data_IF_389291996587
#
_entry.id   IF_389291996587
#
_cell.length_a   1.000
_cell.length_b   1.000
_cell.length_c   1.000
_cell.angle_alpha   90.00
_cell.angle_beta   90.00
_cell.angle_gamma   90.00
#
_symmetry.space_group_name_H-M   'P 1'
#
loop_
_entity.id
_entity.type
_entity.pdbx_description
1 polymer ?
#
# COMPACT_ATOMS: atom_id res chain seq x y z
N UNK A 1 78.36 2.29 -21.87
CA UNK A 1 78.04 1.38 -22.06
C UNK A 1 76.45 1.48 -21.25
N UNK A 2 75.87 1.65 -21.79
CA UNK A 2 74.35 1.33 -21.58
C UNK A 2 73.33 2.11 -20.76
N UNK A 3 72.91 3.08 -20.95
CA UNK A 3 71.08 3.14 -21.01
C UNK A 3 70.49 2.75 -20.42
N UNK A 4 69.81 3.13 -19.12
CA UNK A 4 68.54 2.91 -18.66
C UNK A 4 67.36 3.90 -18.74
N UNK A 5 66.50 4.90 -19.59
CA UNK A 5 65.99 5.51 -19.33
C UNK A 5 64.35 4.99 -18.79
N UNK A 6 64.28 4.88 -17.35
CA UNK A 6 62.59 4.39 -16.84
C UNK A 6 61.40 5.78 -17.03
N UNK A 7 60.91 5.23 -18.58
CA UNK A 7 60.14 6.44 -18.85
C UNK A 7 58.78 5.64 -18.04
N UNK A 8 58.36 6.54 -16.57
CA UNK A 8 57.29 6.09 -15.93
C UNK A 8 56.05 6.74 -16.57
N UNK A 9 55.12 5.76 -17.64
CA UNK A 9 53.77 6.22 -17.84
C UNK A 9 53.11 6.07 -16.63
N UNK A 10 52.55 8.07 -16.23
CA UNK A 10 51.56 8.06 -15.10
C UNK A 10 50.08 8.20 -16.11
N UNK A 11 49.80 6.67 -15.55
CA UNK A 11 48.11 6.60 -16.13
C UNK A 11 47.25 7.24 -14.79
N UNK A 12 47.09 8.70 -16.12
CA UNK A 12 46.11 9.13 -15.57
C UNK A 12 44.80 8.64 -15.15
N UNK A 13 44.19 7.73 -13.81
CA UNK A 13 43.31 6.94 -14.00
C UNK A 13 42.16 8.47 -13.82
N UNK A 14 41.01 8.16 -14.96
CA UNK A 14 40.07 9.89 -14.82
C UNK A 14 39.06 8.74 -13.84
N UNK A 15 39.31 9.54 -12.76
CA UNK A 15 38.37 8.91 -12.09
C UNK A 15 36.55 9.58 -12.56
N UNK A 16 35.93 9.06 -12.98
CA UNK A 16 34.66 9.26 -13.73
C UNK A 16 33.99 9.39 -12.37
N UNK A 17 33.15 10.61 -11.71
CA UNK A 17 32.41 10.76 -10.91
C UNK A 17 31.12 10.00 -10.85
N UNK A 18 31.03 8.52 -11.18
CA UNK A 18 29.85 7.80 -11.59
C UNK A 18 28.71 8.42 -10.33
N UNK A 19 27.91 9.13 -11.24
CA UNK A 19 26.58 9.89 -10.61
C UNK A 19 25.55 8.86 -10.79
N UNK A 20 24.52 8.25 -9.22
CA UNK A 20 23.56 7.38 -10.16
C UNK A 20 21.96 8.52 -9.53
N UNK A 21 21.15 8.67 -10.40
CA UNK A 21 19.79 8.82 -10.18
C UNK A 21 18.47 7.81 -9.80
N UNK A 22 17.95 7.83 -8.99
CA UNK A 22 16.88 6.99 -8.99
C UNK A 22 15.32 7.26 -8.94
N UNK A 23 14.61 7.36 -9.82
CA UNK A 23 13.10 7.65 -9.65
C UNK A 23 12.52 7.35 -8.19
N UNK A 24 11.88 7.65 -7.27
CA UNK A 24 11.31 7.47 -6.05
C UNK A 24 9.73 7.73 -6.22
N UNK A 25 9.20 7.29 -7.45
CA UNK A 25 7.83 7.96 -7.85
C UNK A 25 7.16 9.39 -7.82
N UNK A 26 6.03 9.78 -8.00
CA UNK A 26 5.99 10.74 -8.18
C UNK A 26 4.10 10.99 -7.61
N UNK A 27 4.36 12.46 -7.46
CA UNK A 27 2.54 12.84 -6.23
C UNK A 27 2.11 13.39 -7.62
N UNK A 28 0.73 12.93 -7.64
CA UNK A 28 0.08 13.88 -8.33
C UNK A 28 -1.28 13.80 -7.71
N UNK A 29 -2.35 15.19 -8.26
CA UNK A 29 -2.95 15.37 -7.62
C UNK A 29 -4.30 15.41 -8.86
N UNK A 30 -5.75 14.39 -8.66
CA UNK A 30 -6.88 14.63 -9.51
C UNK A 30 -8.23 14.83 -8.49
N UNK A 31 -8.68 15.31 -8.90
CA UNK A 31 -9.69 16.63 -8.49
C UNK A 31 -10.14 16.77 -6.70
N UNK A 32 -9.01 17.46 -6.59
CA UNK A 32 -8.27 17.67 -5.03
C UNK A 32 -8.36 16.45 -3.83
N UNK A 33 -7.84 15.49 -4.67
CA UNK A 33 -7.07 14.23 -3.72
C UNK A 33 -5.64 13.53 -4.51
N UNK A 34 -4.63 14.16 -3.58
CA UNK A 34 -3.27 13.50 -3.82
C UNK A 34 -3.28 11.97 -4.35
N UNK A 35 -2.54 11.35 -5.22
CA UNK A 35 -2.26 10.20 -5.12
C UNK A 35 -0.69 9.78 -5.25
N UNK A 36 -0.26 8.60 -4.86
CA UNK A 36 1.34 8.71 -5.37
C UNK A 36 1.22 7.14 -6.44
N UNK A 37 2.48 7.88 -7.37
CA UNK A 37 2.49 6.54 -8.52
C UNK A 37 4.19 6.09 -7.91
N UNK A 38 3.81 4.69 -7.96
CA UNK A 38 5.31 4.75 -7.72
C UNK A 38 6.16 3.89 -8.90
N UNK A 39 7.37 3.72 -8.56
CA UNK A 39 8.29 4.00 -9.79
C UNK A 39 8.21 2.76 -10.69
N UNK A 40 7.12 1.54 -9.82
CA UNK A 40 7.34 0.53 -10.92
C UNK A 40 5.80 0.86 -12.00
N UNK A 41 6.70 0.13 -12.97
CA UNK A 41 6.11 0.15 -14.20
C UNK A 41 4.78 -1.23 -13.96
N UNK A 42 3.62 -0.90 -14.65
CA UNK A 42 2.53 -2.21 -14.76
C UNK A 42 2.54 -2.73 -16.00
N UNK A 43 3.09 -1.85 -16.80
CA UNK A 43 2.74 -2.32 -18.32
C UNK A 43 3.08 -0.70 -19.55
N UNK A 44 3.66 -1.46 -20.64
CA UNK A 44 4.04 -0.56 -21.02
C UNK A 44 3.14 -0.34 -22.79
N UNK A 45 2.38 0.35 -22.47
CA UNK A 45 1.48 0.36 -23.86
C UNK A 45 1.10 1.61 -24.80
N UNK A 46 1.67 1.76 -25.92
CA UNK A 46 1.46 2.95 -26.63
C UNK A 46 1.09 2.77 -28.02
N UNK A 47 0.09 3.54 -28.82
CA UNK A 47 -0.60 3.65 -29.75
C UNK A 47 -0.42 4.43 -30.65
N UNK A 48 0.93 4.01 -31.44
CA UNK A 48 1.65 4.48 -32.83
C UNK A 48 0.21 4.71 -33.42
N UNK A 49 0.54 6.53 -33.91
CA UNK A 49 -0.53 6.74 -34.63
C UNK A 49 -2.21 6.42 -34.70
N UNK A 50 -2.50 5.91 -33.34
CA UNK A 50 -4.01 6.16 -33.13
C UNK A 50 -4.84 7.25 -32.97
N UNK A 51 -5.83 7.96 -34.09
CA UNK A 51 -6.50 8.95 -34.32
C UNK A 51 -7.05 9.12 -32.93
N UNK A 52 -7.49 8.94 -32.10
CA UNK A 52 -7.97 8.74 -30.90
C UNK A 52 -6.69 9.43 -29.96
N UNK A 53 -6.24 8.60 -29.57
CA UNK A 53 -4.94 9.24 -28.44
C UNK A 53 -4.25 10.18 -29.44
N UNK A 54 -4.10 10.01 -30.21
CA UNK A 54 -3.17 11.83 -30.98
C UNK A 54 -4.04 12.88 -30.83
N UNK A 55 -5.03 12.76 -30.29
CA UNK A 55 -6.11 13.68 -29.47
C UNK A 55 -5.62 14.07 -28.26
N UNK A 56 -5.02 13.22 -27.32
CA UNK A 56 -5.04 13.61 -26.05
C UNK A 56 -3.39 13.74 -25.75
N UNK A 57 -3.92 15.45 -24.72
CA UNK A 57 -2.58 16.26 -24.80
C UNK A 57 -1.97 16.49 -23.73
N UNK A 58 -2.72 15.75 -22.68
CA UNK A 58 -1.78 16.15 -21.44
C UNK A 58 -0.72 14.64 -21.11
N UNK A 59 0.33 15.08 -20.17
CA UNK A 59 1.31 14.17 -20.50
C UNK A 59 0.86 13.08 -19.33
N UNK A 60 -0.26 12.80 -18.96
CA UNK A 60 -0.60 11.66 -17.88
C UNK A 60 -2.04 11.90 -17.74
N UNK A 61 -2.68 10.68 -18.27
CA UNK A 61 -4.33 10.58 -17.73
C UNK A 61 -4.82 9.91 -16.64
N UNK A 62 -5.47 10.33 -15.82
CA UNK A 62 -6.24 9.11 -15.15
C UNK A 62 -6.91 7.97 -15.81
N UNK A 63 -6.76 7.11 -15.38
CA UNK A 63 -8.21 5.55 -16.54
C UNK A 63 -8.52 4.73 -15.79
N UNK A 64 -9.50 4.16 -16.47
CA UNK A 64 -9.87 3.03 -15.70
C UNK A 64 -9.32 1.78 -16.42
N UNK A 65 -9.23 0.36 -16.11
CA UNK A 65 -9.13 -1.17 -16.34
C UNK A 65 -10.42 -1.49 -16.30
N UNK A 66 -11.68 -1.83 -16.92
CA UNK A 66 -12.55 -2.63 -17.33
C UNK A 66 -12.30 -3.91 -18.02
N UNK A 67 -12.61 -5.04 -17.20
CA UNK A 67 -12.52 -6.37 -17.70
C UNK A 67 -14.20 -6.74 -18.29
N UNK A 68 -13.83 -6.72 -19.29
CA UNK A 68 -15.18 -6.93 -20.26
C UNK A 68 -15.55 -8.57 -20.57
N UNK A 69 -14.93 -9.56 -19.89
CA UNK A 69 -14.95 -10.86 -20.05
C UNK A 69 -16.08 -11.32 -19.31
N UNK A 70 -16.44 -11.00 -18.33
CA UNK A 70 -17.14 -11.35 -17.19
C UNK A 70 -18.72 -10.94 -17.31
N UNK A 71 -19.15 -10.60 -18.89
CA UNK A 71 -20.70 -10.43 -19.49
C UNK A 71 -20.79 -8.94 -19.19
N UNK A 72 -22.48 -9.01 -19.94
CA UNK A 72 -22.94 -7.73 -20.23
C UNK A 72 -23.17 -6.86 -19.09
N UNK A 73 -22.40 -5.76 -18.57
CA UNK A 73 -22.46 -4.79 -16.96
C UNK A 73 -22.64 -3.46 -17.96
N UNK A 74 -23.33 -2.77 -17.81
CA UNK A 74 -23.23 -1.41 -18.09
C UNK A 74 -22.28 -0.36 -17.44
N UNK A 75 -21.63 0.51 -18.21
CA UNK A 75 -20.33 1.09 -17.81
C UNK A 75 -21.25 2.02 -16.35
N UNK A 76 -22.34 2.31 -16.34
CA UNK A 76 -23.22 2.92 -14.81
C UNK A 76 -23.04 1.51 -13.51
N UNK A 77 -23.51 0.70 -14.17
CA UNK A 77 -23.20 -0.62 -13.40
C UNK A 77 -21.49 -1.15 -12.60
N UNK A 78 -20.66 -0.69 -13.35
CA UNK A 78 -19.40 -0.71 -13.30
C UNK A 78 -18.87 0.33 -12.37
N UNK A 79 -19.15 1.51 -12.88
CA UNK A 79 -18.69 2.19 -11.73
C UNK A 79 -19.63 2.40 -10.56
N UNK A 80 -20.74 2.12 -10.38
CA UNK A 80 -21.45 2.18 -9.27
C UNK A 80 -20.92 0.99 -8.13
N UNK A 81 -21.00 -0.10 -9.09
CA UNK A 81 -20.10 -1.37 -8.17
C UNK A 81 -18.42 -1.06 -7.57
N UNK A 82 -17.64 0.00 -8.28
CA UNK A 82 -16.72 0.21 -7.92
C UNK A 82 -16.25 0.91 -7.10
N UNK A 83 -17.27 2.37 -6.93
CA UNK A 83 -17.52 3.40 -6.33
C UNK A 83 -18.00 2.92 -5.18
N UNK A 84 -18.89 1.69 -4.64
CA UNK A 84 -18.97 0.87 -3.55
C UNK A 84 -18.21 0.25 -2.76
N UNK A 85 -16.92 -0.24 -3.47
CA UNK A 85 -15.96 -1.09 -3.13
C UNK A 85 -14.40 -0.55 -2.54
N UNK A 86 -14.34 0.69 -3.52
CA UNK A 86 -13.07 1.42 -3.51
C UNK A 86 -12.83 3.01 -3.23
N UNK A 87 -12.62 3.05 -2.51
CA UNK A 87 -12.18 4.65 -2.26
C UNK A 87 -10.68 5.47 -2.94
N UNK A 88 -10.23 4.67 -3.53
CA UNK A 88 -9.74 5.27 -4.49
C UNK A 88 -9.77 5.60 -5.76
N UNK A 89 -10.79 4.85 -6.52
CA UNK A 89 -11.60 4.61 -7.55
C UNK A 89 -12.42 5.61 -7.38
N UNK A 90 -12.73 7.19 -7.89
CA UNK A 90 -13.46 8.02 -8.29
C UNK A 90 -13.47 8.18 -9.71
N UNK A 91 -14.52 9.22 -10.28
CA UNK A 91 -15.50 9.40 -11.80
C UNK A 91 -13.73 10.25 -12.62
N UNK A 92 -13.33 10.84 -11.99
CA UNK A 92 -12.03 11.13 -12.39
C UNK A 92 -11.15 10.56 -13.50
N UNK A 93 -11.17 8.95 -12.93
CA UNK A 93 -10.52 8.20 -13.41
C UNK A 93 -10.91 7.56 -14.79
N UNK A 94 -11.85 7.88 -15.14
CA UNK A 94 -12.86 7.97 -16.54
C UNK A 94 -12.43 8.57 -17.55
N UNK A 95 -11.66 9.69 -17.44
CA UNK A 95 -11.00 10.29 -18.61
C UNK A 95 -10.72 9.36 -19.75
N UNK A 96 -9.67 8.23 -19.47
CA UNK A 96 -9.74 7.20 -20.46
C UNK A 96 -10.25 6.13 -20.16
N UNK A 97 -11.01 5.37 -20.88
CA UNK A 97 -10.89 3.49 -20.64
C UNK A 97 -10.33 2.40 -21.54
N UNK A 98 -10.06 1.49 -20.49
CA UNK A 98 -9.41 0.55 -21.14
C UNK A 98 -9.77 -0.79 -21.35
N UNK A 99 -10.17 -1.80 -22.01
CA UNK A 99 -10.93 -3.00 -21.72
C UNK A 99 -10.11 -3.61 -22.60
N UNK A 100 -10.32 -5.44 -22.17
CA UNK A 100 -9.26 -6.35 -22.55
C UNK A 100 -10.62 -7.01 -23.71
N UNK A 101 -11.66 -6.17 -24.30
CA UNK A 101 -12.73 -6.42 -25.30
C UNK A 101 -11.79 -6.46 -26.72
N UNK A 102 -12.16 -7.07 -27.64
CA UNK A 102 -11.96 -6.82 -28.78
C UNK A 102 -12.33 -5.81 -29.70
N UNK A 103 -13.48 -5.49 -29.15
CA UNK A 103 -14.51 -4.44 -29.60
C UNK A 103 -15.12 -3.56 -28.66
N UNK A 104 -15.48 -2.16 -28.95
CA UNK A 104 -16.30 -1.03 -27.28
C UNK A 104 -17.66 -1.37 -27.33
N UNK A 105 -17.69 -2.27 -28.04
CA UNK A 105 -19.54 -2.61 -28.30
C UNK A 105 -20.39 -3.51 -27.07
N UNK A 106 -19.12 -3.53 -26.32
CA UNK A 106 -19.46 -4.25 -24.81
C UNK A 106 -19.66 -3.64 -23.99
N UNK A 107 -19.63 -2.29 -23.51
CA UNK A 107 -18.95 -1.49 -22.11
C UNK A 107 -20.19 -0.09 -22.33
N UNK A 108 -20.30 0.43 -23.16
CA UNK A 108 -21.61 1.62 -23.53
C UNK A 108 -21.11 2.30 -24.66
N UNK A 109 -22.10 3.06 -25.73
CA UNK A 109 -21.96 3.94 -26.16
C UNK A 109 -21.08 5.24 -25.69
N UNK A 110 -20.16 5.36 -27.12
CA UNK A 110 -18.94 6.46 -26.35
C UNK A 110 -19.57 8.13 -26.33
N UNK A 111 -20.54 8.08 -26.96
CA UNK A 111 -21.42 9.67 -27.09
C UNK A 111 -21.87 9.91 -25.69
N UNK A 112 -22.78 8.59 -25.29
CA UNK A 112 -23.45 8.48 -23.42
C UNK A 112 -22.22 8.72 -22.26
N UNK A 113 -21.26 7.72 -22.87
CA UNK A 113 -19.85 7.78 -21.22
C UNK A 113 -19.43 8.98 -21.71
N UNK A 114 -19.12 9.65 -22.68
CA UNK A 114 -18.69 11.17 -22.91
C UNK A 114 -19.11 12.09 -22.01
N UNK A 115 -20.76 12.63 -22.52
CA UNK A 115 -21.37 13.46 -22.07
C UNK A 115 -22.24 13.10 -20.19
N UNK A 116 -21.67 11.99 -19.67
CA UNK A 116 -22.27 11.68 -18.79
C UNK A 116 -20.69 11.75 -17.57
N UNK A 117 -19.55 11.05 -17.94
CA UNK A 117 -18.41 11.01 -17.39
C UNK A 117 -17.18 11.26 -17.62
N UNK A 118 -17.65 12.47 -18.67
CA UNK A 118 -16.99 13.54 -19.44
C UNK A 118 -15.08 12.54 -20.51
N UNK A 119 -15.36 10.76 -20.33
CA UNK A 119 -14.72 10.48 -20.91
C UNK A 119 -13.97 10.50 -22.35
N UNK A 120 -12.81 11.10 -23.00
CA UNK A 120 -12.53 11.01 -23.75
C UNK A 120 -11.99 10.25 -24.34
N UNK A 121 -11.86 9.15 -24.15
CA UNK A 121 -11.49 8.03 -24.91
C UNK A 121 -11.64 6.52 -24.39
N UNK A 122 -12.29 5.37 -25.23
CA UNK A 122 -12.29 3.94 -24.95
C UNK A 122 -11.74 3.08 -26.10
N UNK A 123 -10.13 2.54 -25.54
CA UNK A 123 -9.81 1.98 -25.84
C UNK A 123 -9.36 0.29 -25.61
N UNK A 124 -9.19 -0.46 -26.41
CA UNK A 124 -8.69 -1.65 -26.24
C UNK A 124 -6.99 -1.77 -25.10
N UNK A 125 -7.37 -2.98 -24.85
CA UNK A 125 -5.87 -3.27 -23.63
C UNK A 125 -5.39 -4.62 -24.42
N UNK A 126 -4.31 -3.96 -25.41
CA UNK A 126 -3.87 -5.79 -25.97
C UNK A 126 -3.10 -6.50 -24.72
N UNK A 127 -3.57 -8.08 -24.30
CA UNK A 127 -3.27 -8.71 -23.37
C UNK A 127 -2.26 -9.87 -24.15
N UNK A 128 -0.92 -9.48 -23.96
CA UNK A 128 0.02 -10.12 -24.58
C UNK A 128 1.58 -10.17 -23.55
N UNK A 129 2.51 -11.25 -23.90
CA UNK A 129 3.70 -11.15 -23.31
C UNK A 129 4.23 -9.68 -22.58
N UNK A 130 4.35 -9.20 -23.67
CA UNK A 130 5.21 -7.73 -23.05
C UNK A 130 3.76 -6.30 -22.47
N UNK A 131 2.33 -7.02 -22.46
CA UNK A 131 1.58 -6.38 -21.33
C UNK A 131 0.35 -7.28 -20.95
N UNK A 132 0.71 -7.95 -19.46
CA UNK A 132 -0.07 -9.09 -19.01
C UNK A 132 -1.32 -8.08 -18.63
N UNK A 133 -2.25 -8.89 -18.38
CA UNK A 133 -3.60 -9.01 -17.84
C UNK A 133 -3.60 -7.36 -16.84
N UNK A 134 -3.95 -6.94 -16.81
CA UNK A 134 -4.00 -5.65 -16.14
C UNK A 134 -5.90 -5.87 -15.32
N UNK A 135 -5.11 -6.21 -13.52
CA UNK A 135 -6.43 -6.18 -12.55
C UNK A 135 -7.87 -4.83 -12.87
N UNK A 136 -8.66 -4.83 -12.84
CA UNK A 136 -10.05 -4.18 -13.17
C UNK A 136 -9.52 -2.98 -11.78
N UNK A 137 -9.83 -1.29 -12.62
CA UNK A 137 -9.61 -0.59 -11.53
C UNK A 137 -8.77 0.79 -12.09
N UNK A 138 -8.75 1.69 -11.08
CA UNK A 138 -8.38 2.86 -11.20
C UNK A 138 -6.46 2.87 -11.73
N UNK A 139 -6.13 3.74 -12.98
CA UNK A 139 -4.61 3.61 -13.43
C UNK A 139 -4.06 5.07 -13.92
N UNK A 140 -2.95 5.14 -13.78
CA UNK A 140 -2.20 6.60 -14.37
C UNK A 140 -1.82 5.99 -16.06
N UNK A 141 -2.19 6.42 -16.87
CA UNK A 141 -1.31 5.94 -18.04
C UNK A 141 -0.33 7.60 -18.61
N UNK A 142 0.41 7.41 -19.27
CA UNK A 142 1.34 8.59 -20.50
C UNK A 142 1.35 8.21 -21.44
N UNK A 143 0.48 8.77 -22.52
CA UNK A 143 0.38 8.66 -24.23
C UNK A 143 1.91 8.06 -24.15
N UNK A 144 2.58 9.25 -23.96
CA UNK A 144 3.85 9.60 -24.56
C UNK A 144 4.96 8.26 -24.47
N UNK A 145 4.90 7.82 -23.55
CA UNK A 145 5.54 6.34 -23.35
C UNK A 145 5.05 5.37 -23.07
N UNK A 146 3.59 5.59 -23.01
CA UNK A 146 2.82 4.10 -22.74
C UNK A 146 2.43 3.36 -21.27
N UNK A 147 3.42 4.22 -20.34
CA UNK A 147 3.77 3.80 -19.30
C UNK A 147 2.49 3.58 -18.07
N UNK A 148 2.02 2.85 -17.24
CA UNK A 148 0.73 2.75 -16.74
C UNK A 148 1.27 2.51 -15.25
N UNK A 149 1.06 3.00 -14.27
CA UNK A 149 1.55 2.69 -13.10
C UNK A 149 -0.05 3.14 -12.48
N UNK A 150 0.14 1.92 -10.82
CA UNK A 150 -0.65 2.24 -9.60
C UNK A 150 -0.99 3.76 -9.13
N UNK A 151 -2.54 3.88 -8.93
CA UNK A 151 -2.79 4.73 -7.98
C UNK A 151 -2.95 4.13 -6.37
N UNK A 152 -2.09 4.77 -5.59
CA UNK A 152 -1.90 4.88 -4.18
C UNK A 152 -2.67 6.18 -3.92
N UNK A 153 -3.97 6.00 -2.97
CA UNK A 153 -4.62 7.30 -2.98
C UNK A 153 -3.57 7.58 -1.31
N UNK A 154 -3.21 9.33 -1.41
CA UNK A 154 -2.50 9.35 -0.11
C UNK A 154 -3.20 9.69 0.93
N UNK A 155 -3.72 9.52 2.07
CA UNK A 155 -4.42 9.56 3.42
C UNK A 155 -3.30 10.14 4.17
N UNK A 156 -3.62 10.82 4.83
CA UNK A 156 -2.85 11.92 6.35
C UNK A 156 -3.40 10.70 7.57
N UNK A 157 -1.95 10.92 8.05
CA UNK A 157 -2.73 9.72 9.32
C UNK A 157 -2.52 10.56 10.72
N UNK A 158 -3.74 11.24 10.63
CA UNK A 158 -4.01 12.28 11.74
C UNK A 158 -3.89 11.89 13.29
N UNK A 159 -3.97 10.85 13.20
CA UNK A 159 -4.43 10.00 14.78
C UNK A 159 -2.96 9.49 15.16
N UNK A 160 -2.03 9.92 13.96
CA UNK A 160 -0.52 8.87 14.25
C UNK A 160 -0.75 7.60 14.85
N UNK A 161 -1.25 6.67 13.91
CA UNK A 161 -1.09 5.39 14.01
C UNK A 161 -0.42 4.64 13.77
N UNK A 162 0.41 5.01 12.51
CA UNK A 162 1.38 4.56 11.84
C UNK A 162 2.59 4.75 12.40
N UNK A 163 4.02 3.96 12.32
CA UNK A 163 5.34 4.41 11.99
C UNK A 163 5.88 4.51 10.92
N UNK A 164 5.37 3.81 9.91
CA UNK A 164 5.70 4.26 8.44
C UNK A 164 5.12 3.38 7.48
N UNK A 165 4.39 4.19 6.60
CA UNK A 165 3.58 3.93 5.32
C UNK A 165 3.99 2.86 4.14
N UNK A 166 3.77 1.83 3.58
CA UNK A 166 4.53 0.66 3.19
C UNK A 166 4.03 0.79 1.84
N UNK A 167 5.16 -0.01 0.62
CA UNK A 167 4.88 -0.05 -0.87
C UNK A 167 5.67 -0.98 -1.20
N UNK A 168 5.06 -2.20 -2.29
CA UNK A 168 6.23 -3.13 -2.52
C UNK A 168 7.24 -2.72 -2.98
N UNK A 169 8.51 -3.25 -3.08
CA UNK A 169 9.49 -2.94 -3.97
C UNK A 169 9.94 -4.07 -5.41
N UNK A 170 9.07 -4.80 -5.18
CA UNK A 170 8.88 -6.24 -6.60
C UNK A 170 9.95 -7.23 -6.28
N UNK A 171 10.32 -7.45 -5.16
CA UNK A 171 11.29 -8.55 -5.33
C UNK A 171 10.66 -9.35 -3.86
N UNK A 172 9.48 -8.92 -3.63
CA UNK A 172 9.26 -9.33 -2.38
C UNK A 172 9.68 -8.96 -0.96
N UNK A 173 9.92 -8.01 -1.37
CA UNK A 173 10.14 -6.93 0.30
C UNK A 173 9.46 -5.65 0.23
N UNK A 174 9.35 -4.87 0.80
CA UNK A 174 8.66 -3.55 0.76
C UNK A 174 9.47 -1.99 0.96
N UNK A 175 9.53 -0.89 0.61
CA UNK A 175 9.99 0.25 0.29
C UNK A 175 8.73 1.07 1.43
N UNK A 176 9.44 1.74 2.20
CA UNK A 176 8.83 3.13 2.93
C UNK A 176 8.47 3.71 1.95
N UNK A 177 7.06 4.58 1.83
CA UNK A 177 6.44 5.74 1.03
C UNK A 177 7.19 6.60 0.95
N UNK A 178 8.00 7.43 -0.19
CA UNK A 178 8.65 8.44 -0.14
C UNK A 178 7.43 9.80 -0.52
N UNK A 179 6.30 9.95 0.24
CA UNK A 179 4.99 10.89 -0.35
C UNK A 179 4.56 11.43 0.89
N UNK A 180 4.39 12.82 0.81
CA UNK A 180 2.94 13.33 1.69
C UNK A 180 1.93 14.17 0.62
N UNK A 181 1.25 13.96 1.70
CA UNK A 181 -0.19 14.85 0.94
C UNK A 181 0.31 16.61 0.94
N UNK A 182 0.83 17.06 -0.35
CA UNK A 182 1.16 18.44 0.23
C UNK A 182 0.53 19.39 1.05
N UNK A 183 0.75 19.95 2.46
CA UNK A 183 0.14 20.57 3.15
C UNK A 183 -0.28 19.49 4.50
N UNK A 184 -0.39 18.59 4.55
CA UNK A 184 -0.54 17.92 5.73
C UNK A 184 0.39 18.04 7.09
N UNK A 185 -0.51 18.12 8.23
CA UNK A 185 0.91 17.82 9.27
C UNK A 185 1.64 16.43 10.21
N UNK A 186 0.70 15.79 9.53
CA UNK A 186 1.01 14.26 9.67
C UNK A 186 1.51 13.66 8.12
N UNK A 187 2.54 12.24 8.83
CA UNK A 187 2.72 11.44 8.05
C UNK A 187 1.29 11.10 6.96
N UNK A 188 2.19 10.66 6.08
CA UNK A 188 0.93 9.98 4.44
C UNK A 188 0.98 8.43 4.76
N UNK A 189 -0.08 8.19 4.23
CA UNK A 189 -0.33 6.54 4.19
C UNK A 189 -0.49 6.44 2.81
N UNK A 190 0.51 5.69 2.06
CA UNK A 190 -0.19 4.89 0.40
C UNK A 190 -1.07 3.94 0.74
N UNK A 191 -2.54 4.25 0.54
CA UNK A 191 -3.39 3.18 0.04
C UNK A 191 -4.08 2.58 -1.18
N UNK A 192 -3.80 1.28 -1.87
CA UNK A 192 -3.77 1.21 -3.44
C UNK A 192 -5.30 0.55 -3.68
N UNK A 193 -5.98 0.73 -4.60
CA UNK A 193 -7.12 0.50 -5.00
C UNK A 193 -7.61 -1.16 -4.71
N UNK A 194 -8.32 -1.42 -3.93
CA UNK A 194 -9.04 -2.87 -3.37
C UNK A 194 -9.61 -3.45 -5.18
N UNK A 195 -9.89 -2.78 -5.96
CA UNK A 195 -9.73 -3.77 -7.38
C UNK A 195 -8.49 -4.42 -7.85
N UNK A 196 -7.84 -4.28 -7.29
CA UNK A 196 -6.36 -4.35 -8.19
C UNK A 196 -6.50 -6.31 -7.29
N UNK A 197 -7.18 -6.22 -6.62
CA UNK A 197 -7.54 -7.79 -5.98
C UNK A 197 -8.44 -8.61 -6.40
N UNK A 198 -8.81 -9.75 -6.77
CA UNK A 198 -9.64 -10.23 -7.33
C UNK A 198 -9.65 -11.56 -5.61
N UNK A 199 -11.36 -11.86 -5.46
CA UNK A 199 -11.05 -12.41 -3.93
C UNK A 199 -11.37 -13.80 -4.74
N UNK A 200 -10.55 -14.98 -4.33
CA UNK A 200 -10.39 -16.49 -4.41
C UNK A 200 -10.09 -17.16 -3.56
N UNK A 201 -11.18 -18.17 -3.66
CA UNK A 201 -10.57 -19.53 -2.04
C UNK A 201 -9.23 -19.70 -1.99
N UNK A 202 -8.44 -19.40 -2.79
CA UNK A 202 -6.48 -19.54 -2.58
C UNK A 202 -6.55 -18.19 -1.77
N UNK A 203 -6.90 -17.46 -1.78
CA UNK A 203 -6.51 -15.75 -1.31
C UNK A 203 -7.49 -15.36 -0.98
N UNK A 204 -8.01 -15.81 0.60
CA UNK A 204 -9.28 -15.44 1.15
C UNK A 204 -9.07 -13.62 1.59
N UNK A 205 -7.88 -13.23 1.83
CA UNK A 205 -7.92 -11.90 2.15
C UNK A 205 -7.41 -11.20 0.90
N UNK A 206 -7.50 -11.59 -0.06
CA UNK A 206 -7.45 -10.44 -1.30
C UNK A 206 -8.03 -8.82 -1.01
N UNK A 207 -7.23 -8.12 -1.36
CA UNK A 207 -7.82 -6.66 -1.11
C UNK A 207 -8.09 -6.21 0.25
N UNK A 208 -7.75 -6.89 1.22
CA UNK A 208 -8.20 -6.70 2.79
C UNK A 208 -6.52 -5.82 2.98
N UNK A 209 -6.57 -4.60 3.42
CA UNK A 209 -5.56 -3.94 3.80
C UNK A 209 -5.28 -4.21 5.16
N UNK A 210 -3.96 -4.40 5.19
CA UNK A 210 -3.35 -4.88 6.84
C UNK A 210 -2.20 -3.96 7.45
N UNK A 211 -2.22 -3.31 8.14
CA UNK A 211 -1.38 -2.82 9.03
C UNK A 211 -0.65 -4.16 9.86
N UNK A 212 0.11 -3.76 10.51
CA UNK A 212 1.46 -4.51 11.48
C UNK A 212 2.08 -3.74 12.04
N UNK A 213 1.99 -3.88 13.95
CA UNK A 213 2.49 -3.56 15.10
C UNK A 213 4.07 -3.27 14.83
N UNK A 214 4.94 -2.46 14.66
CA UNK A 214 6.01 -2.27 14.59
C UNK A 214 7.07 -3.32 15.01
N UNK A 215 6.77 -4.26 15.67
CA UNK A 215 7.96 -4.98 16.33
C UNK A 215 7.91 -6.22 15.45
N UNK A 216 6.83 -6.80 14.61
CA UNK A 216 7.04 -7.42 12.98
C UNK A 216 8.06 -7.45 12.72
N UNK A 217 9.24 -7.88 12.00
CA UNK A 217 9.60 -7.99 10.75
C UNK A 217 9.01 -8.10 9.49
N UNK A 218 9.36 -7.52 8.31
CA UNK A 218 9.32 -7.05 7.05
C UNK A 218 9.92 -6.75 6.23
N UNK A 219 10.00 -7.72 5.32
CA UNK A 219 11.70 -7.79 4.21
C UNK A 219 11.72 -6.52 4.05
N UNK A 220 13.05 -5.81 3.88
CA UNK A 220 13.40 -4.46 3.51
C UNK A 220 13.05 -3.35 4.61
N UNK A 221 12.26 -3.84 5.84
CA UNK A 221 11.86 -2.54 6.54
C UNK A 221 12.86 -3.19 7.76
N UNK A 222 12.76 -1.60 8.45
CA UNK A 222 13.55 -1.55 9.55
C UNK A 222 12.44 -1.46 11.20
N UNK A 223 12.71 -2.23 12.22
CA UNK A 223 12.08 -2.23 12.92
C UNK A 223 12.26 -1.43 14.09
N UNK A 224 11.12 -0.29 15.00
CA UNK A 224 12.15 0.57 15.79
C UNK A 224 11.52 -0.33 17.11
N UNK A 225 10.50 -1.05 17.67
CA UNK A 225 9.60 -1.67 18.14
C UNK A 225 9.61 -0.16 19.64
N UNK A 226 9.17 0.65 18.93
CA UNK A 226 8.72 2.09 19.83
C UNK A 226 9.74 2.65 20.61
N UNK A 227 11.28 1.99 20.12
CA UNK A 227 12.86 3.08 20.48
C UNK A 227 13.73 3.68 19.44
N UNK A 228 14.10 4.60 19.48
CA UNK A 228 14.76 5.39 18.65
C UNK A 228 16.21 4.82 18.17
N UNK A 229 16.82 5.04 19.37
CA UNK A 229 18.03 4.19 19.30
C UNK A 229 18.13 2.51 18.89
N UNK A 230 17.02 2.22 19.12
CA UNK A 230 17.12 0.67 18.30
C UNK A 230 16.73 1.00 17.02
N UNK A 231 15.67 2.04 16.34
CA UNK A 231 15.90 1.91 14.98
C UNK A 231 16.84 2.54 14.59
N UNK A 232 17.80 2.98 15.29
CA UNK A 232 19.11 3.83 14.11
C UNK A 232 20.08 2.54 14.16
N UNK A 233 20.28 1.67 14.99
CA UNK A 233 20.82 0.71 15.11
C UNK A 233 20.48 -0.53 14.28
N UNK A 234 19.20 -0.69 14.38
CA UNK A 234 19.02 -2.49 13.58
C UNK A 234 19.50 -2.12 11.77
N UNK A 235 19.40 -2.82 11.49
CA UNK A 235 19.32 -3.19 9.95
C UNK A 235 18.01 -3.47 9.61
N UNK A 236 17.73 -2.79 8.24
CA UNK A 236 16.43 -3.34 7.74
C UNK A 236 16.29 -5.30 7.72
N UNK A 237 14.85 -5.40 7.49
CA UNK A 237 14.73 -7.18 7.72
C UNK A 237 15.30 -7.61 6.67
N UNK A 238 15.78 -8.92 6.77
CA UNK A 238 15.84 -9.73 5.89
C UNK A 238 14.68 -10.18 5.21
N UNK A 239 14.17 -10.77 5.75
CA UNK A 239 12.95 -11.95 5.70
C UNK A 239 11.67 -10.92 6.58
N UNK A 240 10.04 -11.28 5.94
CA UNK A 240 9.12 -10.98 6.72
C UNK A 240 8.19 -11.99 7.69
N UNK A 241 8.38 -11.60 9.10
CA UNK A 241 7.81 -12.56 9.71
C UNK A 241 7.07 -13.44 9.15
N UNK A 242 7.02 -14.85 9.39
CA UNK A 242 6.11 -16.24 9.25
C UNK A 242 4.44 -15.37 9.02
N UNK A 243 4.50 -15.40 10.29
CA UNK A 243 3.04 -14.74 10.95
C UNK A 243 2.09 -13.75 9.97
N UNK A 244 3.37 -12.70 9.36
CA UNK A 244 2.76 -11.56 8.55
C UNK A 244 2.54 -12.32 7.05
N UNK A 245 3.85 -12.84 6.94
CA UNK A 245 3.99 -13.46 5.60
C UNK A 245 2.52 -14.60 4.88
N UNK A 246 2.07 -15.46 6.24
CA UNK A 246 0.96 -15.90 6.02
C UNK A 246 -0.31 -15.58 5.35
N UNK A 247 -0.59 -14.09 5.77
CA UNK A 247 -1.36 -12.87 5.39
C UNK A 247 -1.30 -12.48 4.36
N UNK A 248 0.02 -11.72 3.90
CA UNK A 248 0.10 -11.58 2.82
C UNK A 248 0.44 -13.08 0.95
N UNK A 249 0.39 -13.86 1.70
CA UNK A 249 0.45 -15.06 0.71
C UNK A 249 -1.19 -15.51 1.18
N UNK A 250 -1.96 -15.08 1.73
CA UNK A 250 -3.79 -15.10 1.49
C UNK A 250 -4.53 -13.87 0.94
N UNK A 251 -3.79 -13.21 0.53
CA UNK A 251 -3.70 -12.48 -0.55
C UNK A 251 -3.84 -10.67 0.53
N UNK A 252 -3.62 -10.37 1.46
CA UNK A 252 -3.72 -9.37 2.46
C UNK A 252 -2.69 -8.43 1.90
N UNK A 253 -3.08 -6.99 1.90
CA UNK A 253 -2.30 -5.73 1.21
C UNK A 253 -1.83 -5.05 2.38
N UNK A 254 -0.40 -5.22 2.71
CA UNK A 254 0.14 -4.49 3.88
C UNK A 254 0.23 -3.09 3.11
N UNK A 255 0.19 -1.75 4.03
CA UNK A 255 -0.05 -0.83 3.83
C UNK A 255 1.06 -0.07 5.05
N UNK A 256 1.49 -0.67 6.10
CA UNK A 256 2.56 0.21 7.52
C UNK A 256 2.50 -0.28 8.53
N UNK A 257 3.69 0.02 8.91
CA UNK A 257 4.10 -0.70 10.64
C UNK A 257 3.15 0.41 10.93
N UNK A 258 2.65 0.12 12.13
CA UNK A 258 2.23 0.70 12.95
C UNK A 258 2.60 0.85 14.44
N UNK A 259 2.23 1.99 15.10
CA UNK A 259 3.12 2.55 16.46
C UNK A 259 2.57 1.38 17.74
N UNK A 260 3.74 1.46 18.44
CA UNK A 260 4.13 0.37 20.08
C UNK A 260 3.96 1.13 20.71
N UNK A 261 4.09 0.87 22.28
CA UNK A 261 5.00 1.47 23.23
C UNK A 261 6.21 0.93 23.05
N UNK A 262 7.05 1.44 23.61
CA UNK A 262 8.49 0.59 23.96
C UNK A 262 8.57 -0.52 24.09
N UNK A 263 9.14 -1.42 23.10
CA UNK A 263 9.65 -3.16 22.91
C UNK A 263 8.07 -3.78 23.89
N UNK A 264 7.24 -3.28 23.33
CA UNK A 264 6.08 -3.75 23.61
C UNK A 264 5.45 -3.82 25.43
N UNK A 265 6.39 -3.02 26.07
CA UNK A 265 6.86 -3.29 27.32
C UNK A 265 5.91 -2.22 27.84
N UNK A 266 4.92 -2.17 28.77
CA UNK A 266 4.14 -1.36 29.80
C UNK A 266 2.66 -0.56 29.08
N UNK A 267 1.97 0.22 29.59
CA UNK A 267 0.44 0.74 28.96
C UNK A 267 0.73 2.15 29.14
N UNK A 268 1.92 2.95 29.78
CA UNK A 268 2.38 4.21 29.82
C UNK A 268 3.62 4.98 28.45
N UNK A 269 2.70 6.25 27.90
CA UNK A 269 3.60 7.34 27.72
C UNK A 269 4.88 7.09 27.26
N UNK A 270 5.48 6.65 26.12
CA UNK A 270 6.63 6.81 25.99
C UNK A 270 7.39 8.13 25.54
N UNK A 271 8.24 8.96 25.56
CA UNK A 271 8.56 9.97 25.02
C UNK A 271 9.61 9.66 23.92
N UNK A 272 9.72 8.39 23.86
CA UNK A 272 10.42 7.97 21.71
C UNK A 272 9.13 8.42 21.04
N UNK A 273 8.18 7.03 20.43
CA UNK A 273 7.25 7.14 19.70
C UNK A 273 6.08 8.33 20.66
N UNK A 274 5.44 9.16 20.65
CA UNK A 274 3.77 9.54 20.95
C UNK A 274 3.09 8.48 20.93
N UNK A 275 2.48 7.82 21.61
CA UNK A 275 1.33 7.15 21.35
C UNK A 275 0.38 8.08 20.43
N UNK A 276 -0.34 6.97 19.69
CA UNK A 276 -1.54 8.12 18.68
C UNK A 276 -2.60 8.32 19.72
N UNK A 277 -3.51 9.50 18.49
CA UNK A 277 -4.46 10.00 19.11
C UNK A 277 -5.70 8.92 19.11
N UNK A 278 -6.40 8.46 20.56
CA UNK A 278 -7.68 7.77 20.46
C UNK A 278 -9.10 8.66 19.80
N UNK A 279 -9.45 7.96 18.89
CA UNK A 279 -10.77 7.99 17.91
C UNK A 279 -12.07 8.17 18.92
N UNK A 280 -11.95 8.21 19.82
CA UNK A 280 -12.98 8.08 20.75
C UNK A 280 -12.71 9.17 22.05
N UNK A 281 -14.19 9.53 22.40
CA UNK A 281 -14.49 11.03 23.28
C UNK A 281 -13.92 12.28 22.90
N UNK A 282 -13.15 12.97 24.21
CA UNK A 282 -12.29 14.12 22.92
C UNK A 282 -10.96 14.21 22.91
N UNK A 283 -10.80 12.59 22.84
CA UNK A 283 -9.12 12.08 22.31
C UNK A 283 -8.14 12.30 23.28
N UNK A 284 -8.21 12.99 24.37
CA UNK A 284 -7.16 12.87 25.51
C UNK A 284 -7.32 11.61 26.57
N UNK A 285 -8.69 11.12 25.80
CA UNK A 285 -7.86 8.90 26.39
C UNK A 285 -6.72 8.33 26.28
N UNK A 286 -6.49 8.28 26.71
CA UNK A 286 -5.16 6.73 26.46
C UNK A 286 -5.66 5.81 25.63
N UNK A 287 -5.27 5.49 24.36
CA UNK A 287 -5.30 4.55 23.43
C UNK A 287 -5.17 2.73 24.17
N UNK A 288 -4.79 2.70 25.16
CA UNK A 288 -4.55 1.42 25.77
C UNK A 288 -3.08 1.12 24.95
N UNK A 289 -2.64 0.12 25.83
CA UNK A 289 -0.91 -0.09 24.95
C UNK A 289 -0.86 -1.82 25.11
N UNK A 290 0.21 -2.66 24.41
CA UNK A 290 1.42 -2.43 23.60
C UNK A 290 0.92 -2.03 21.78
N UNK A 291 -0.51 -2.77 21.56
CA UNK A 291 -0.65 -2.32 20.11
C UNK A 291 -1.26 -1.49 20.16
N UNK A 292 -1.41 -0.25 20.35
CA UNK A 292 -2.04 1.22 20.15
C UNK A 292 -2.07 1.47 18.79
N UNK A 293 -1.18 1.75 18.28
CA UNK A 293 -1.29 1.92 16.53
C UNK A 293 -2.47 1.09 15.66
N UNK A 294 -2.09 0.02 15.83
CA UNK A 294 -3.18 -1.27 15.38
C UNK A 294 -4.31 -0.84 16.31
N UNK A 295 -4.82 -0.82 17.11
CA UNK A 295 -6.13 -0.14 17.39
C UNK A 295 -6.91 0.78 17.24
N UNK A 296 -5.93 1.97 17.22
CA UNK A 296 -6.08 3.43 16.84
C UNK A 296 -6.41 3.30 15.37
N UNK A 297 -5.53 2.98 14.23
CA UNK A 297 -6.01 2.93 13.10
C UNK A 297 -6.92 1.96 11.98
N UNK A 298 -7.47 1.08 13.15
CA UNK A 298 -8.61 0.36 12.96
C UNK A 298 -10.01 0.94 13.11
N UNK A 299 -10.15 1.89 14.75
CA UNK A 299 -10.80 2.71 14.99
C UNK A 299 -11.39 3.93 13.63
N UNK A 300 -10.48 4.42 13.29
CA UNK A 300 -10.22 6.00 12.50
C UNK A 300 -10.50 6.10 11.00
N UNK A 301 -9.59 4.80 10.41
CA UNK A 301 -9.62 4.48 9.09
C UNK A 301 -10.10 3.48 8.30
N UNK A 302 -11.18 3.76 7.88
CA UNK A 302 -12.61 3.25 6.95
C UNK A 302 -11.73 2.40 6.05
N UNK A 303 -10.48 2.89 5.28
CA UNK A 303 -9.80 2.19 4.52
C UNK A 303 -8.34 1.36 5.28
N UNK A 304 -8.02 0.89 6.43
CA UNK A 304 -7.78 -0.12 7.12
C UNK A 304 -8.98 -1.38 7.61
N UNK A 305 -8.78 -2.40 7.22
CA UNK A 305 -9.52 -3.66 7.72
C UNK A 305 -9.00 -4.06 8.35
N UNK A 306 -7.91 -4.73 8.94
CA UNK A 306 -7.15 -5.32 10.05
C UNK A 306 -6.09 -5.02 10.12
N UNK A 307 -5.83 -4.81 11.53
CA UNK A 307 -4.50 -5.15 11.95
C UNK A 307 -3.41 -5.74 13.05
N UNK A 308 -2.46 -6.24 12.92
CA UNK A 308 -1.86 -7.56 13.45
C UNK A 308 -0.89 -6.93 14.66
N UNK A 309 -1.01 -7.58 16.02
CA UNK A 309 -0.22 -7.20 17.44
C UNK A 309 0.14 -8.45 18.18
N UNK A 310 0.86 -8.03 19.37
CA UNK A 310 0.55 -8.91 20.41
C UNK A 310 0.10 -8.78 21.48
N UNK A 311 -0.03 -9.83 22.46
CA UNK A 311 -0.71 -9.74 23.81
C UNK A 311 0.23 -10.52 24.58
N UNK A 312 0.64 -10.07 25.04
CA UNK A 312 1.55 -10.62 26.40
C UNK A 312 0.70 -10.61 27.75
N UNK A 313 0.27 -9.55 28.01
CA UNK A 313 -0.51 -9.77 29.18
C UNK A 313 -2.33 -8.82 29.00
N UNK A 314 -2.15 -8.13 27.82
CA UNK A 314 -3.18 -7.75 27.53
C UNK A 314 -3.37 -7.03 26.32
N UNK A 315 -2.05 -6.56 25.64
CA UNK A 315 -1.71 -5.78 24.37
C UNK A 315 -2.59 -5.54 23.11
N UNK A 316 -3.44 -6.57 23.06
CA UNK A 316 -4.68 -6.64 22.26
C UNK A 316 -5.94 -5.92 22.34
N UNK A 317 -6.19 -6.86 23.81
CA UNK A 317 -7.77 -7.03 24.83
C UNK A 317 -7.44 -5.75 24.64
N UNK A 318 -6.59 -4.74 26.06
CA UNK A 318 -6.96 -3.02 26.09
C UNK A 318 -7.16 -2.38 25.21
N UNK A 319 -6.11 -2.17 24.38
CA UNK A 319 -6.28 -1.25 23.37
C UNK A 319 -7.43 -1.46 22.10
N UNK A 320 -7.92 -2.72 22.09
CA UNK A 320 -9.48 -3.05 21.35
C UNK A 320 -10.38 -2.71 21.95
N UNK A 321 -10.56 -2.72 23.67
CA UNK A 321 -11.69 -2.24 24.40
C UNK A 321 -11.83 -1.00 24.95
N UNK A 322 -10.51 -0.37 24.72
CA UNK A 322 -10.38 1.23 24.48
C UNK A 322 -10.88 2.30 23.51
N UNK A 323 -10.70 1.33 22.46
CA UNK A 323 -10.92 2.24 20.89
C UNK A 323 -11.84 1.37 20.18
N UNK A 324 -12.54 0.54 20.86
CA UNK A 324 -14.17 0.28 20.39
C UNK A 324 -14.10 -0.73 19.42
N UNK A 325 -13.13 -1.50 19.83
CA UNK A 325 -12.34 -2.60 18.01
C UNK A 325 -13.06 -4.06 18.36
N UNK A 326 -12.90 -4.65 17.38
CA UNK A 326 -12.55 -6.14 18.35
C UNK A 326 -11.12 -6.57 17.94
N UNK A 327 -10.88 -7.55 19.33
CA UNK A 327 -9.62 -7.80 19.39
C UNK A 327 -9.52 -9.27 19.82
N UNK A 328 -9.02 -10.20 19.13
CA UNK A 328 -8.56 -11.55 19.53
C UNK A 328 -7.30 -12.00 19.74
N UNK A 329 -6.93 -12.66 21.02
CA UNK A 329 -6.01 -12.94 21.52
C UNK A 329 -6.11 -14.39 21.63
N UNK A 330 -5.39 -15.36 20.40
CA UNK A 330 -6.03 -16.49 20.37
C UNK A 330 -4.93 -17.48 21.31
N UNK A 331 -5.02 -18.67 21.32
CA UNK A 331 -4.32 -20.11 22.06
C UNK A 331 -3.11 -19.60 21.77
N UNK A 332 -1.91 -19.87 23.21
CA UNK A 332 -0.21 -19.63 22.50
C UNK A 332 -0.28 -20.86 21.86
N UNK A 333 1.17 -20.50 21.26
CA UNK A 333 1.33 -20.99 19.68
C UNK A 333 0.74 -21.36 18.37
N UNK A 334 -0.76 -20.77 18.77
CA UNK A 334 -1.22 -20.31 17.22
C UNK A 334 -1.08 -20.20 15.98
N UNK A 335 0.90 -19.59 16.23
CA UNK A 335 1.49 -18.69 15.25
C UNK A 335 2.91 -18.47 15.68
N UNK A 336 3.66 -18.87 14.72
CA UNK A 336 5.12 -18.70 15.15
C UNK A 336 5.63 -17.27 15.41
N UNK A 337 6.16 -17.37 16.32
CA UNK A 337 7.13 -16.08 17.05
C UNK A 337 8.39 -15.74 16.68
N UNK A 338 8.77 -16.52 15.15
CA UNK A 338 9.99 -15.57 14.70
C UNK A 338 9.75 -14.52 14.09
N UNK A 339 10.97 -13.52 14.12
CA UNK A 339 10.59 -12.15 13.18
C UNK A 339 9.76 -11.23 14.06
N UNK A 340 10.03 -11.60 15.09
CA UNK A 340 8.71 -10.40 16.77
C UNK A 340 10.06 -10.08 17.54
N UNK A 341 9.92 -9.16 18.05
CA UNK A 341 10.82 -8.34 19.00
C UNK A 341 10.04 -9.09 20.14
N UNK A 342 10.76 -9.92 20.94
CA UNK A 342 10.06 -10.76 22.06
C UNK A 342 9.80 -10.00 23.28
N UNK A 343 9.28 -9.87 24.42
CA UNK A 343 8.77 -9.16 25.14
C UNK A 343 9.00 -10.52 26.82
N UNK A 344 7.73 -11.31 26.47
CA UNK A 344 8.17 -12.61 27.36
C UNK A 344 7.35 -13.97 26.46
N UNK A 345 8.63 -14.71 26.10
CA UNK A 345 8.63 -15.67 24.90
C UNK A 345 7.16 -16.40 25.41
N UNK A 346 7.06 -16.82 26.39
CA UNK A 346 6.44 -18.22 26.78
C UNK A 346 4.96 -17.81 26.98
N UNK A 347 4.82 -16.01 27.35
CA UNK A 347 3.24 -15.46 27.31
C UNK A 347 2.72 -14.91 26.06
N UNK A 348 3.75 -14.27 25.12
CA UNK A 348 3.77 -13.65 23.82
C UNK A 348 2.95 -14.41 22.57
N UNK A 349 1.80 -13.92 22.41
CA UNK A 349 0.98 -14.40 21.17
C UNK A 349 0.51 -13.45 20.35
N UNK A 350 0.15 -13.51 18.97
CA UNK A 350 0.41 -12.81 18.26
C UNK A 350 -1.29 -12.73 17.93
N UNK A 351 -1.99 -11.66 17.82
CA UNK A 351 -2.92 -11.53 17.84
C UNK A 351 -3.36 -10.20 16.97
N UNK A 352 -4.75 -10.01 16.45
CA UNK A 352 -5.72 -9.26 15.47
C UNK A 352 -6.31 -8.08 16.49
N UNK A 353 -6.58 -6.90 15.66
CA UNK A 353 -7.47 -6.20 15.92
C UNK A 353 -8.16 -5.63 14.98
N UNK A 354 -9.53 -5.48 14.30
CA UNK A 354 -10.46 -5.49 13.32
C UNK A 354 -11.63 -5.07 13.13
N UNK A 355 -12.17 -4.07 12.43
CA UNK A 355 -13.18 -3.57 11.91
C UNK A 355 -14.77 -4.64 11.92
N UNK A 356 -16.00 -4.43 12.66
CA UNK A 356 -16.73 -5.58 12.50
C UNK A 356 -17.45 -5.87 11.04
N UNK A 357 -17.20 -5.37 9.87
CA UNK A 357 -17.06 -5.20 8.98
C UNK A 357 -16.13 -6.49 8.38
N UNK A 358 -15.04 -6.91 9.32
CA UNK A 358 -13.78 -7.79 9.03
C UNK A 358 -14.25 -9.24 9.45
N UNK A 359 -15.39 -9.12 10.58
CA UNK A 359 -15.46 -10.32 11.64
C UNK A 359 -16.02 -11.81 11.08
N UNK A 360 -16.65 -11.45 9.54
CA UNK A 360 -16.56 -12.46 8.52
C UNK A 360 -15.03 -13.50 8.15
N UNK A 361 -14.07 -12.53 7.73
CA UNK A 361 -12.41 -12.88 7.31
C UNK A 361 -12.15 -14.18 8.01
N UNK A 362 -12.21 -13.74 9.70
CA UNK A 362 -11.29 -14.47 10.64
C UNK A 362 -11.77 -16.16 10.52
N UNK A 363 -12.84 -16.61 10.11
CA UNK A 363 -13.66 -17.81 9.76
C UNK A 363 -12.75 -18.56 8.73
N UNK A 364 -12.30 -17.75 7.90
CA UNK A 364 -11.46 -18.48 6.65
C UNK A 364 -9.54 -18.35 6.87
N UNK A 365 -8.94 -18.21 8.42
CA UNK A 365 -7.60 -17.69 8.74
C UNK A 365 -7.12 -19.26 9.47
#
# INVERSE_FOLDING_TARGET
MFLHSSIQLILLALTHVAYSISLKGQIVELNGISFYLPPKVLGTFGFNDNPVVAKLTEPLYPITFIDTAGGNSSLDAIVAGYQSLDDVFNIGFLQVIFHNGHSNDGIQDFQTAKSKYGVEAILPYPVDASNPPLPPGPYFWSPASGIINAAYRLYPDEQGAFTQGLIPSGNGAYDVIPAAVPGAGSMTIGVPSRLYSTKDPAKPLAGVRLGVKDIFDVAGIKSSGGNRAYYQLSPPANETAPAIQKLIDAGAVLIGKMKTSQFANGEWATVDYHAPFNPRGDGYQDPGSSSSGPAVGVASYDWLDLAVGTDTGGSIRVPAGVNGVYGIRPSHDSALLKGIIPLSPEMDTVGMEYSSDCVMLLNSL
#
